data_IF_174081277330
#
_entry.id   IF_174081277330
#
_cell.length_a   1.000
_cell.length_b   1.000
_cell.length_c   1.000
_cell.angle_alpha   90.00
_cell.angle_beta   90.00
_cell.angle_gamma   90.00
#
_symmetry.space_group_name_H-M   'P 1'
#
loop_
_entity.id
_entity.type
_entity.pdbx_description
1 polymer ?
#
# COMPACT_ATOMS: atom_id res chain seq x y z
N UNK A 1 7.56 16.62 -10.71
CA UNK A 1 8.48 16.16 -9.56
C UNK A 1 9.00 14.75 -9.21
N UNK A 2 7.66 13.55 -8.69
CA UNK A 2 8.01 12.46 -9.02
C UNK A 2 8.42 11.50 -10.03
N UNK A 3 7.49 12.41 -11.16
CA UNK A 3 7.22 11.43 -12.25
C UNK A 3 9.01 11.80 -13.51
N UNK A 4 8.82 13.08 -13.02
CA UNK A 4 10.24 14.09 -13.78
C UNK A 4 11.68 13.06 -13.15
N UNK A 5 11.77 12.62 -12.10
CA UNK A 5 12.45 12.14 -11.49
C UNK A 5 12.67 10.59 -11.65
N UNK A 6 11.79 9.93 -11.51
CA UNK A 6 11.18 8.32 -11.97
C UNK A 6 10.74 7.59 -12.66
N UNK A 7 10.76 8.59 -13.71
CA UNK A 7 10.01 8.42 -15.03
C UNK A 7 8.43 8.13 -15.15
N UNK A 8 7.74 7.78 -16.44
CA UNK A 8 6.17 7.39 -16.35
C UNK A 8 5.86 6.53 -15.60
N UNK A 9 6.86 5.44 -15.67
CA UNK A 9 5.84 4.59 -15.31
C UNK A 9 6.26 4.00 -13.35
N UNK A 10 6.44 5.41 -12.58
CA UNK A 10 7.05 5.16 -11.44
C UNK A 10 5.99 4.35 -10.25
N UNK A 11 4.68 4.54 -10.83
CA UNK A 11 3.54 3.78 -10.16
C UNK A 11 3.18 2.50 -10.18
N UNK A 12 3.85 1.95 -11.30
CA UNK A 12 3.76 0.77 -11.06
C UNK A 12 4.53 -0.12 -10.32
N UNK A 13 5.20 0.77 -9.71
CA UNK A 13 6.67 -0.20 -8.86
C UNK A 13 6.20 0.59 -7.40
N UNK A 14 5.39 1.53 -7.16
CA UNK A 14 5.42 2.24 -5.90
C UNK A 14 4.25 1.29 -5.03
N UNK A 15 4.67 1.40 -3.98
CA UNK A 15 3.67 0.68 -3.04
C UNK A 15 3.32 1.76 -1.79
N UNK A 16 2.30 2.06 -0.88
CA UNK A 16 1.81 2.65 0.06
C UNK A 16 1.74 2.19 1.12
N UNK A 17 2.61 2.77 2.03
CA UNK A 17 2.62 1.89 3.61
C UNK A 17 1.52 3.27 4.16
N UNK A 18 0.46 2.51 5.00
CA UNK A 18 -0.05 3.60 6.17
C UNK A 18 -0.20 2.61 7.68
N UNK A 19 0.95 3.97 8.01
CA UNK A 19 1.15 3.64 9.51
C UNK A 19 0.42 3.46 10.30
N UNK A 20 0.33 3.54 11.80
CA UNK A 20 -0.83 4.29 12.36
C UNK A 20 -1.91 3.59 12.65
N UNK A 21 -2.09 2.03 11.87
CA UNK A 21 -3.14 1.28 12.06
C UNK A 21 -3.54 1.19 13.68
N UNK A 22 -3.04 1.14 14.49
CA UNK A 22 -3.62 1.21 15.72
C UNK A 22 -4.62 2.47 15.97
N UNK A 23 -4.16 3.38 15.80
CA UNK A 23 -5.23 4.23 15.62
C UNK A 23 -6.98 4.15 14.79
N UNK A 24 -6.44 3.62 13.92
CA UNK A 24 -7.71 3.28 12.83
C UNK A 24 -8.19 2.09 13.77
N UNK A 25 -7.94 1.42 14.61
CA UNK A 25 -8.81 0.42 15.48
C UNK A 25 -9.14 1.16 16.53
N UNK A 26 -8.51 2.07 17.16
CA UNK A 26 -8.87 2.70 18.23
C UNK A 26 -9.95 3.25 18.20
N UNK A 27 -10.36 4.08 16.79
CA UNK A 27 -11.09 5.01 16.84
C UNK A 27 -12.65 3.65 16.62
N UNK A 28 -12.38 2.66 16.23
CA UNK A 28 -13.87 1.55 16.09
C UNK A 28 -13.49 1.22 14.74
N UNK A 29 -12.86 1.46 13.85
CA UNK A 29 -12.68 1.35 12.23
C UNK A 29 -11.99 -0.01 11.70
N UNK A 30 -12.45 -0.94 10.86
CA UNK A 30 -11.77 -1.49 10.29
C UNK A 30 -10.97 -1.02 9.02
N UNK A 31 -9.76 -1.47 8.76
CA UNK A 31 -8.92 -0.82 7.52
C UNK A 31 -10.14 -0.86 6.36
N UNK A 32 -10.93 -1.47 5.69
CA UNK A 32 -12.05 -1.60 5.12
C UNK A 32 -13.24 -0.46 5.33
N UNK A 33 -13.35 0.15 6.24
CA UNK A 33 -14.58 1.04 7.09
C UNK A 33 -13.23 2.53 6.31
N UNK A 34 -12.21 2.66 7.14
CA UNK A 34 -11.48 3.03 7.30
C UNK A 34 -11.54 4.04 5.53
N UNK A 35 -11.19 2.96 4.77
CA UNK A 35 -10.67 3.53 3.33
C UNK A 35 -12.01 3.85 2.55
N UNK A 36 -13.06 3.45 3.24
CA UNK A 36 -14.60 3.92 2.49
C UNK A 36 -14.97 4.98 3.02
N UNK A 37 -14.49 5.81 4.27
CA UNK A 37 -14.42 7.04 4.44
C UNK A 37 -13.34 8.38 4.41
N UNK A 38 -11.92 7.30 3.52
CA UNK A 38 -11.19 8.05 3.07
C UNK A 38 -11.34 9.45 2.41
N UNK A 39 -10.73 10.48 2.49
CA UNK A 39 -10.62 11.38 1.31
C UNK A 39 -10.29 11.24 -0.05
N UNK A 40 -10.97 11.92 -0.74
CA UNK A 40 -10.90 11.64 -2.26
C UNK A 40 -9.32 11.91 -2.59
N UNK A 41 -8.28 12.53 -2.28
CA UNK A 41 -6.93 12.81 -2.71
C UNK A 41 -6.09 11.54 -2.01
N UNK A 42 -6.77 10.95 -0.80
CA UNK A 42 -5.86 9.11 -0.34
C UNK A 42 -6.50 8.24 -1.62
N UNK A 43 -8.06 8.71 -2.02
CA UNK A 43 -8.33 7.19 -2.66
C UNK A 43 -7.85 7.55 -4.12
N UNK A 44 -7.70 8.74 -4.64
CA UNK A 44 -7.12 8.99 -5.89
C UNK A 44 -5.67 8.46 -6.00
N UNK A 45 -4.73 9.11 -4.89
CA UNK A 45 -3.58 7.99 -4.35
C UNK A 45 -3.23 6.71 -4.53
N UNK A 46 -3.80 6.36 -4.12
CA UNK A 46 -3.79 4.49 -3.65
C UNK A 46 -4.48 4.36 -5.49
N UNK A 47 -5.72 4.23 -6.09
CA UNK A 47 -5.96 4.13 -7.60
C UNK A 47 -4.74 4.43 -8.22
N UNK A 48 -3.59 5.37 -8.31
CA UNK A 48 -3.26 6.18 -8.68
C UNK A 48 -1.62 4.46 -9.04
N UNK A 49 -1.84 4.16 -7.46
CA UNK A 49 -0.57 3.18 -7.59
C UNK A 49 -1.11 1.55 -7.69
N UNK A 50 -2.46 1.11 -8.49
CA UNK A 50 -3.08 -0.39 -8.74
C UNK A 50 -3.65 -0.37 -7.41
N UNK A 51 -4.09 -0.08 -6.18
CA UNK A 51 -4.24 -0.39 -5.06
C UNK A 51 -3.43 -1.46 -4.10
N UNK A 52 -2.24 -0.40 -4.75
CA UNK A 52 -0.71 -1.35 -3.99
C UNK A 52 -0.45 -0.59 -3.06
N UNK A 53 -1.21 -1.31 -1.53
CA UNK A 53 -0.81 -0.49 -0.05
C UNK A 53 -0.92 -1.88 0.91
N UNK A 54 -0.38 -1.34 2.05
CA UNK A 54 0.02 -2.22 3.01
C UNK A 54 -0.61 -1.44 4.44
N UNK A 55 -1.47 -1.74 5.24
CA UNK A 55 -1.35 -1.17 6.53
C UNK A 55 -0.41 -1.47 7.27
N UNK A 56 0.20 -1.22 8.32
CA UNK A 56 1.23 -1.47 9.44
C UNK A 56 1.22 -1.58 10.38
N UNK A 57 0.77 -2.26 11.61
CA UNK A 57 0.45 -1.78 13.11
C UNK A 57 2.20 -1.80 13.68
N UNK A 58 2.26 -0.07 14.17
CA UNK A 58 3.41 -0.29 14.84
C UNK A 58 3.40 -0.46 16.27
N UNK A 59 3.05 -1.34 16.45
CA UNK A 59 2.69 -2.23 17.93
C UNK A 59 4.25 -3.14 17.84
N UNK A 60 5.16 -3.06 18.42
CA UNK A 60 6.78 -3.12 18.86
C UNK A 60 6.59 -5.16 19.02
N UNK A 61 5.77 -5.43 20.02
CA UNK A 61 5.30 -6.89 19.82
C UNK A 61 4.90 -7.43 18.30
N UNK A 62 4.08 -6.92 17.60
CA UNK A 62 3.77 -8.02 16.34
C UNK A 62 4.94 -7.78 15.18
N UNK A 63 5.48 -6.70 15.18
CA UNK A 63 6.41 -6.50 14.02
C UNK A 63 7.22 -7.54 13.10
N UNK A 64 7.82 -8.44 14.37
CA UNK A 64 9.06 -9.85 13.25
C UNK A 64 7.38 -10.99 13.28
N UNK A 65 6.19 -10.68 13.42
CA UNK A 65 4.95 -11.91 12.85
C UNK A 65 4.48 -11.24 11.27
N UNK A 66 4.07 -9.71 11.65
CA UNK A 66 3.88 -9.06 10.38
C UNK A 66 5.07 -9.16 9.17
N UNK A 67 6.09 -9.17 9.49
CA UNK A 67 7.08 -8.83 8.43
C UNK A 67 6.98 -9.72 7.11
N UNK A 68 6.69 -10.87 7.76
CA UNK A 68 6.20 -11.96 6.68
C UNK A 68 5.24 -11.88 5.59
N UNK A 69 4.21 -11.18 6.37
CA UNK A 69 3.30 -10.85 5.80
C UNK A 69 3.11 -9.76 5.02
N UNK A 70 4.00 -8.82 5.38
CA UNK A 70 4.44 -7.40 4.81
C UNK A 70 5.22 -8.44 3.33
N UNK A 71 6.22 -8.47 3.63
CA UNK A 71 7.60 -9.42 2.40
C UNK A 71 6.43 -9.94 1.45
N UNK A 72 5.62 -10.87 2.46
CA UNK A 72 4.50 -11.36 0.47
C UNK A 72 3.53 -11.04 0.41
N UNK A 73 3.16 -9.74 0.73
CA UNK A 73 2.42 -8.65 -0.06
C UNK A 73 3.24 -7.93 -1.25
N UNK A 74 4.71 -7.85 -0.70
CA UNK A 74 5.68 -7.10 -1.65
C UNK A 74 5.53 -7.58 -2.60
N UNK A 75 6.23 -9.22 -2.44
CA UNK A 75 6.68 -10.11 -3.53
C UNK A 75 5.47 -10.58 -4.66
N UNK A 76 3.99 -9.91 -3.62
CA UNK A 76 3.17 -10.56 -4.50
C UNK A 76 2.49 -9.35 -5.85
N UNK A 77 3.03 -7.81 -5.39
CA UNK A 77 3.20 -6.57 -6.13
C UNK A 77 4.18 -6.80 -7.20
N UNK A 78 5.38 -7.46 -6.92
CA UNK A 78 6.75 -7.34 -7.76
C UNK A 78 6.29 -8.60 -8.80
N UNK A 79 5.56 -9.71 -8.85
CA UNK A 79 4.76 -10.30 -9.42
C UNK A 79 3.89 -9.54 -10.72
N UNK A 80 2.81 -9.37 -10.15
CA UNK A 80 2.10 -8.08 -10.76
C UNK A 80 2.75 -7.06 -11.58
N UNK A 81 3.72 -6.66 -11.42
CA UNK A 81 4.71 -6.11 -12.53
C UNK A 81 5.50 -6.81 -13.52
N UNK A 82 5.63 -7.89 -13.30
CA UNK A 82 6.40 -9.08 -14.19
C UNK A 82 5.12 -9.69 -15.18
N UNK A 83 3.97 -9.43 -14.91
CA UNK A 83 3.23 -9.99 -15.50
C UNK A 83 2.56 -8.52 -16.55
N UNK A 84 2.61 -7.36 -15.99
CA UNK A 84 1.98 -6.45 -17.10
C UNK A 84 3.20 -5.88 -17.54
N UNK A 85 4.54 -6.31 -17.95
CA UNK A 85 5.50 -6.29 -18.52
C UNK A 85 5.84 -6.93 -20.12
N UNK A 86 4.88 -8.05 -19.20
CA UNK A 86 4.68 -9.34 -20.22
C UNK A 86 3.02 -9.34 -21.71
N UNK A 87 3.07 -8.14 -21.63
CA UNK A 87 1.75 -7.73 -21.81
C UNK A 87 1.74 -6.49 -23.05
N UNK A 88 3.16 -6.31 -23.19
CA UNK A 88 3.27 -4.76 -24.10
C UNK A 88 3.94 -5.38 -25.60
#
# INVERSE_FOLDING_TARGET
MLQELLGPTWKNFTAVFLTHTDKVEEAGFSEEEYLHAASDTLLTLLSSVQHKYIFVENKAHTLKQKRVTILRKIMDFIRQNSYQASIQ
#
